data_IF_442286556367
#
_entry.id   IF_442286556367
#
_cell.length_a   1.000
_cell.length_b   1.000
_cell.length_c   1.000
_cell.angle_alpha   90.00
_cell.angle_beta   90.00
_cell.angle_gamma   90.00
#
_symmetry.space_group_name_H-M   'P 1'
#
loop_
_entity.id
_entity.type
_entity.pdbx_description
1 polymer ?
#
# COMPACT_ATOMS: atom_id res chain seq x y z
N UNK A 1 -10.40 12.23 -6.89
CA UNK A 1 -9.23 12.88 -6.29
C UNK A 1 -8.60 11.70 -5.29
N UNK A 2 -7.52 10.64 -5.87
CA UNK A 2 -7.36 9.41 -5.33
C UNK A 2 -5.79 9.82 -4.41
N UNK A 3 -6.21 10.89 -3.35
CA UNK A 3 -4.92 10.92 -2.40
C UNK A 3 -4.07 10.27 -2.11
N UNK A 4 -4.79 8.66 -1.68
CA UNK A 4 -4.40 7.59 -0.73
C UNK A 4 -3.46 6.71 -1.60
N UNK A 5 -3.50 6.72 -2.90
CA UNK A 5 -2.28 5.81 -3.74
C UNK A 5 -1.20 6.59 -3.86
N UNK A 6 -1.05 8.04 -3.99
CA UNK A 6 0.00 8.72 -3.87
C UNK A 6 0.94 8.98 -2.94
N UNK A 7 0.02 8.89 -1.53
CA UNK A 7 0.66 8.86 -0.19
C UNK A 7 1.33 7.40 -0.08
N UNK A 8 0.66 6.87 -0.52
CA UNK A 8 1.25 5.43 0.15
C UNK A 8 2.53 5.32 -1.20
N UNK A 9 2.50 5.68 -2.33
CA UNK A 9 3.42 5.44 -3.55
C UNK A 9 4.67 6.27 -2.87
N UNK A 10 5.28 7.99 -2.24
CA UNK A 10 5.86 8.59 -1.89
C UNK A 10 6.20 7.79 -0.49
N UNK A 11 5.43 7.34 0.61
CA UNK A 11 5.87 6.92 1.33
C UNK A 11 7.03 5.62 1.69
N UNK A 12 6.65 4.82 0.43
CA UNK A 12 7.53 3.37 -0.15
C UNK A 12 8.98 4.12 -0.94
N UNK A 13 8.92 5.07 -1.24
CA UNK A 13 9.86 5.79 -1.89
C UNK A 13 10.90 6.11 -0.86
N UNK A 14 10.02 7.02 -0.08
CA UNK A 14 10.75 7.36 1.45
C UNK A 14 11.59 6.23 2.09
N UNK A 15 11.16 4.88 2.25
CA UNK A 15 11.47 4.35 2.84
C UNK A 15 12.66 3.22 2.33
N UNK A 16 12.63 2.71 0.85
CA UNK A 16 13.13 2.12 -0.25
C UNK A 16 15.01 3.06 -0.20
N UNK A 17 14.58 4.40 -0.56
CA UNK A 17 15.42 5.40 -0.46
C UNK A 17 16.63 5.52 0.65
N UNK A 18 15.87 5.96 2.34
CA UNK A 18 16.47 5.41 3.31
C UNK A 18 17.30 4.40 3.45
N UNK A 19 16.47 2.76 2.74
CA UNK A 19 17.26 1.53 3.19
C UNK A 19 18.54 1.65 1.85
N UNK A 20 18.62 2.33 1.03
CA UNK A 20 19.59 2.13 0.34
C UNK A 20 20.49 2.85 0.28
N UNK A 21 20.73 3.67 1.39
CA UNK A 21 21.51 4.65 1.76
C UNK A 21 23.02 3.98 2.28
N UNK A 22 24.05 3.67 1.86
CA UNK A 22 24.92 3.18 2.16
C UNK A 22 25.91 3.32 3.86
N UNK A 23 25.72 4.33 3.89
CA UNK A 23 26.10 4.82 5.64
C UNK A 23 24.90 5.67 5.68
N UNK A 24 23.93 4.94 7.05
CA UNK A 24 23.12 5.46 7.86
C UNK A 24 23.54 5.76 8.80
N UNK A 25 23.87 7.28 8.60
CA UNK A 25 24.33 7.80 9.88
C UNK A 25 23.39 7.73 11.07
N UNK A 26 23.74 7.87 12.55
CA UNK A 26 22.78 7.61 13.16
C UNK A 26 22.00 9.27 13.56
N UNK A 27 20.73 9.21 13.73
CA UNK A 27 20.20 10.21 13.78
C UNK A 27 20.71 11.02 15.12
N UNK A 28 20.23 12.30 15.46
CA UNK A 28 20.88 13.16 16.39
C UNK A 28 20.68 12.53 17.81
N UNK A 29 18.74 12.11 17.40
CA UNK A 29 18.57 11.20 18.67
C UNK A 29 18.67 10.30 18.88
N UNK A 30 19.22 9.12 18.05
CA UNK A 30 19.98 7.78 18.36
C UNK A 30 21.13 8.09 18.65
N UNK A 31 21.84 9.07 18.54
CA UNK A 31 22.98 9.47 18.92
C UNK A 31 23.09 10.02 20.96
N UNK A 32 21.95 10.62 20.85
CA UNK A 32 21.71 11.37 22.23
C UNK A 32 21.24 9.71 23.08
N UNK A 33 20.29 9.16 22.82
CA UNK A 33 19.91 7.57 22.75
C UNK A 33 20.83 7.06 23.72
N UNK A 34 22.13 6.28 22.83
CA UNK A 34 22.87 5.64 22.79
C UNK A 34 24.13 6.80 23.97
N UNK A 35 24.27 8.05 23.95
CA UNK A 35 24.95 8.38 25.39
C UNK A 35 24.14 8.04 26.52
N UNK A 36 22.79 8.49 26.51
CA UNK A 36 22.10 8.47 27.81
C UNK A 36 21.83 7.15 28.46
N UNK A 37 21.66 5.49 27.49
CA UNK A 37 21.63 4.69 27.93
C UNK A 37 22.76 3.49 27.89
N UNK A 38 24.35 4.42 27.51
CA UNK A 38 25.64 3.69 27.56
C UNK A 38 25.85 3.19 29.44
N UNK A 39 25.22 4.69 30.27
CA UNK A 39 25.40 4.07 31.84
C UNK A 39 24.29 3.32 32.58
N UNK A 40 23.06 3.74 31.95
CA UNK A 40 21.48 2.86 32.21
C UNK A 40 21.03 2.96 31.48
N UNK A 41 21.16 1.59 30.77
CA UNK A 41 20.38 0.96 29.53
C UNK A 41 18.47 0.97 30.26
N UNK A 42 17.88 0.99 29.30
CA UNK A 42 16.22 0.83 29.98
C UNK A 42 16.01 -0.89 30.18
N UNK A 43 15.18 -0.56 30.97
CA UNK A 43 14.45 -1.87 31.73
C UNK A 43 13.75 -2.78 30.60
N UNK A 44 13.33 -4.15 31.16
CA UNK A 44 12.99 -4.78 29.75
C UNK A 44 11.61 -4.86 29.82
N UNK A 45 11.41 -3.91 28.41
CA UNK A 45 10.16 -3.65 27.93
C UNK A 45 9.66 -4.97 27.14
N UNK A 46 8.27 -5.15 27.24
CA UNK A 46 7.56 -5.90 26.72
C UNK A 46 7.97 -5.79 25.05
N UNK A 47 7.92 -6.99 24.55
CA UNK A 47 8.86 -6.47 22.83
C UNK A 47 7.15 -6.18 22.51
N UNK A 48 6.82 -4.76 21.91
CA UNK A 48 5.88 -5.03 21.23
C UNK A 48 6.36 -5.09 19.86
N UNK A 49 5.85 -6.52 19.01
CA UNK A 49 5.86 -6.96 18.19
C UNK A 49 5.60 -5.63 16.83
N UNK A 50 6.65 -5.57 16.18
CA UNK A 50 5.78 -4.40 14.83
C UNK A 50 4.83 -4.68 14.37
N UNK A 51 3.87 -3.87 14.77
CA UNK A 51 2.34 -4.10 14.09
C UNK A 51 2.46 -4.38 12.71
N UNK A 52 1.90 -5.84 12.87
CA UNK A 52 1.64 -6.51 11.61
C UNK A 52 1.09 -6.14 10.62
N UNK A 53 2.46 -5.71 9.40
CA UNK A 53 2.05 -4.71 8.63
C UNK A 53 0.38 -4.62 8.15
N UNK A 54 0.09 -3.55 8.40
CA UNK A 54 -1.49 -3.21 8.77
C UNK A 54 -2.52 -4.40 7.69
N UNK A 55 -2.59 -5.45 7.45
CA UNK A 55 -3.73 -6.08 7.34
C UNK A 55 -4.07 -5.89 5.96
N UNK A 56 -3.02 -6.57 5.03
CA UNK A 56 -3.76 -6.96 3.46
C UNK A 56 -5.15 -7.58 3.42
N UNK A 57 -5.42 -8.07 4.40
CA UNK A 57 -6.72 -7.94 4.10
C UNK A 57 -7.85 -7.67 4.32
N UNK A 58 -8.12 -6.33 4.59
CA UNK A 58 -9.26 -5.33 4.30
C UNK A 58 -8.87 -4.15 3.38
N UNK A 59 -7.74 -4.21 2.29
CA UNK A 59 -7.89 -3.35 1.15
C UNK A 59 -7.99 -4.04 -0.28
N UNK A 60 -7.90 -5.59 -0.03
CA UNK A 60 -8.19 -6.26 -1.45
C UNK A 60 -9.17 -6.14 -1.67
N UNK A 61 -10.20 -6.34 -1.36
CA UNK A 61 -11.68 -6.43 -1.91
C UNK A 61 -12.14 -5.07 -2.96
N UNK A 62 -10.99 -3.83 -2.69
CA UNK A 62 -11.21 -2.58 -3.27
C UNK A 62 -10.29 -3.05 -5.14
N UNK A 63 -9.72 -3.83 -5.08
CA UNK A 63 -8.87 -3.44 -6.19
C UNK A 63 -9.40 -3.75 -7.43
N UNK A 64 -11.06 -4.92 -7.06
CA UNK A 64 -11.08 -6.00 -8.43
C UNK A 64 -12.69 -5.12 -8.56
N UNK A 65 -12.90 -3.93 -8.35
CA UNK A 65 -13.95 -3.55 -8.35
C UNK A 65 -14.21 -2.85 -9.90
N UNK A 66 -12.94 -2.24 -9.68
CA UNK A 66 -12.69 -1.89 -11.71
C UNK A 66 -12.57 -2.38 -12.64
N UNK A 67 -11.86 -3.94 -12.63
CA UNK A 67 -12.26 -4.85 -13.27
C UNK A 67 -13.45 -5.25 -13.29
N UNK A 68 -14.02 -5.79 -12.46
CA UNK A 68 -15.38 -5.63 -12.62
C UNK A 68 -16.39 -5.15 -13.52
N UNK A 69 -16.01 -3.57 -13.28
CA UNK A 69 -16.72 -2.77 -13.73
C UNK A 69 -16.48 -2.58 -15.59
N UNK A 70 -15.15 -2.90 -15.86
CA UNK A 70 -15.06 -2.71 -17.25
C UNK A 70 -15.55 -3.72 -17.80
N UNK A 71 -15.32 -5.54 -16.90
CA UNK A 71 -15.50 -6.35 -17.68
C UNK A 71 -17.46 -6.61 -18.21
N UNK A 72 -17.74 -6.20 -17.03
CA UNK A 72 -19.26 -5.78 -17.20
C UNK A 72 -19.59 -4.78 -18.00
N UNK A 73 -18.78 -3.65 -18.16
CA UNK A 73 -19.37 -2.80 -19.40
C UNK A 73 -19.28 -3.48 -21.18
N UNK A 74 -18.25 -4.11 -21.15
CA UNK A 74 -17.14 -4.26 -22.42
C UNK A 74 -18.81 -5.99 -22.72
N UNK A 75 -19.27 -6.84 -21.69
CA UNK A 75 -19.69 -8.04 -21.96
C UNK A 75 -21.29 -7.23 -22.16
N UNK A 76 -21.85 -6.34 -21.54
CA UNK A 76 -23.26 -5.60 -22.06
C UNK A 76 -23.51 -5.07 -23.04
N UNK A 77 -21.91 -4.32 -24.00
CA UNK A 77 -21.78 -3.57 -24.89
C UNK A 77 -22.03 -4.92 -25.74
N UNK A 78 -21.02 -6.33 -25.83
CA UNK A 78 -21.24 -6.75 -26.59
C UNK A 78 -22.64 -7.66 -26.69
N UNK A 79 -23.32 -8.19 -25.34
CA UNK A 79 -25.03 -8.68 -25.81
C UNK A 79 -25.88 -7.44 -26.30
N UNK A 80 -25.61 -6.58 -26.11
CA UNK A 80 -26.33 -5.03 -27.20
C UNK A 80 -26.18 -5.15 -28.07
N UNK A 81 -24.98 -5.23 -28.49
CA UNK A 81 -24.75 -5.12 -30.21
C UNK A 81 -25.43 -7.00 -30.65
N UNK A 82 -25.08 -7.54 -30.03
CA UNK A 82 -25.03 -8.94 -30.02
C UNK A 82 -27.14 -8.86 -30.45
N UNK A 83 -27.69 -8.69 -29.72
CA UNK A 83 -29.02 -8.82 -29.20
C UNK A 83 -29.99 -7.53 -30.37
N UNK A 84 -28.83 -6.33 -30.81
CA UNK A 84 -29.51 -5.54 -31.92
C UNK A 84 -29.20 -6.53 -33.27
N UNK A 85 -28.38 -7.15 -33.54
CA UNK A 85 -28.51 -7.70 -35.10
C UNK A 85 -28.89 -8.96 -35.15
N UNK A 86 -29.48 -9.57 -33.59
CA UNK A 86 -30.04 -10.74 -33.35
C UNK A 86 -31.68 -10.24 -33.77
N UNK A 87 -32.00 -9.30 -33.38
CA UNK A 87 -33.13 -8.53 -33.96
C UNK A 87 -33.91 -7.97 -35.56
N UNK A 88 -32.64 -7.46 -35.48
CA UNK A 88 -32.73 -6.89 -36.96
C UNK A 88 -32.87 -8.11 -37.74
N UNK A 89 -34.10 -8.35 -38.73
CA UNK A 89 -34.44 -9.33 -39.89
C UNK A 89 -33.74 -8.89 -40.77
N UNK A 90 -33.21 -9.58 -40.84
CA UNK A 90 -32.10 -9.30 -42.64
C UNK A 90 -32.74 -9.18 -43.92
#
# INVERSE_FOLDING_TARGET
>A
MPQHEQDGQEREFDLRWADSAEHKEPSARARMLAARWKHNPPGPVPFRPEPDHRSSGRRSRSSWISTAVVLGSVAAVILLLGYINFRAPY
#
